data_IF_472753464302
#
_entry.id   IF_472753464302
#
_cell.length_a   1.000
_cell.length_b   1.000
_cell.length_c   1.000
_cell.angle_alpha   90.00
_cell.angle_beta   90.00
_cell.angle_gamma   90.00
#
_symmetry.space_group_name_H-M   'P 1'
#
loop_
_entity.id
_entity.type
_entity.pdbx_description
1 polymer ?
#
# COMPACT_ATOMS: atom_id res chain seq x y z
N UNK A 1 -17.51 1.73 6.90
CA UNK A 1 -17.84 1.32 8.29
C UNK A 1 -16.42 0.63 8.67
N UNK A 2 -16.02 -0.34 7.93
CA UNK A 2 -15.16 -0.84 8.62
C UNK A 2 -13.90 -0.67 8.24
N UNK A 3 -13.04 0.40 7.16
CA UNK A 3 -12.16 1.23 7.79
C UNK A 3 -11.93 2.10 8.41
N UNK A 4 -12.97 2.86 9.07
CA UNK A 4 -13.23 3.89 9.96
C UNK A 4 -12.41 3.48 11.64
N UNK A 5 -13.08 1.97 11.80
CA UNK A 5 -12.27 0.84 12.79
C UNK A 5 -11.29 0.84 12.75
N UNK A 6 -10.79 0.32 11.47
CA UNK A 6 -9.41 -0.46 11.22
C UNK A 6 -8.70 0.68 11.26
N UNK A 7 -8.61 2.16 10.97
CA UNK A 7 -7.96 2.94 10.57
C UNK A 7 -6.96 3.12 11.71
N UNK A 8 -7.55 4.39 12.88
CA UNK A 8 -7.29 4.36 14.00
C UNK A 8 -5.72 3.32 14.61
N UNK A 9 -6.29 1.63 14.35
CA UNK A 9 -5.26 0.72 14.79
C UNK A 9 -3.99 0.96 14.05
N UNK A 10 -4.34 0.90 12.91
CA UNK A 10 -3.20 0.62 11.89
C UNK A 10 -2.23 2.21 11.69
N UNK A 11 -3.17 3.42 12.06
CA UNK A 11 -2.47 4.87 12.42
C UNK A 11 -1.67 4.78 13.52
N UNK A 12 -1.67 3.85 14.62
CA UNK A 12 -1.15 3.89 15.83
C UNK A 12 0.48 3.05 15.33
N UNK A 13 0.37 2.14 14.73
CA UNK A 13 1.49 1.13 14.27
C UNK A 13 2.11 2.17 13.22
N UNK A 14 1.55 2.57 11.57
CA UNK A 14 2.19 3.14 11.05
C UNK A 14 1.10 4.54 10.23
N UNK A 15 1.58 5.50 11.64
CA UNK A 15 1.14 6.81 11.06
C UNK A 15 1.08 7.40 9.68
N UNK A 16 2.21 7.61 9.11
CA UNK A 16 2.66 7.98 7.94
C UNK A 16 2.39 7.22 6.98
N UNK A 17 2.16 5.99 6.61
CA UNK A 17 1.28 4.75 5.61
C UNK A 17 -0.13 4.34 6.20
N UNK A 18 -0.54 4.88 7.07
CA UNK A 18 -1.87 4.49 7.91
C UNK A 18 -2.86 4.69 6.50
N UNK A 19 -3.21 5.54 5.82
CA UNK A 19 -4.36 5.44 4.66
C UNK A 19 -4.23 4.46 3.67
N UNK A 20 -3.07 4.29 3.42
CA UNK A 20 -2.16 3.93 2.09
C UNK A 20 -2.38 1.92 2.32
N UNK A 21 -2.00 1.77 3.87
CA UNK A 21 -1.78 0.25 4.47
C UNK A 21 -3.71 -0.09 4.53
N UNK A 22 -4.06 0.97 5.13
CA UNK A 22 -5.88 1.02 5.42
C UNK A 22 -6.38 0.12 4.60
N UNK A 23 -6.02 1.53 2.95
CA UNK A 23 -6.60 1.31 2.31
C UNK A 23 -6.48 -0.14 1.43
N UNK A 24 -5.45 -0.62 0.91
CA UNK A 24 -4.76 -2.06 0.72
C UNK A 24 -5.50 -3.26 1.70
N UNK A 25 -5.35 -3.17 2.95
CA UNK A 25 -6.30 -4.20 4.15
C UNK A 25 -7.88 -4.05 3.81
N UNK A 26 -8.39 -3.20 2.99
CA UNK A 26 -9.65 -2.89 2.87
C UNK A 26 -9.89 -3.86 1.73
N UNK A 27 -9.06 -3.89 0.78
CA UNK A 27 -9.33 -4.80 -0.21
C UNK A 27 -9.80 -6.54 0.07
N UNK A 28 -9.67 -6.75 1.36
CA UNK A 28 -9.46 -8.14 1.48
C UNK A 28 -10.83 -8.65 2.34
N UNK A 29 -11.43 -9.62 2.07
CA UNK A 29 -12.51 -10.49 2.59
C UNK A 29 -13.01 -9.75 3.99
N UNK A 30 -14.34 -9.52 3.91
CA UNK A 30 -14.90 -8.82 5.48
C UNK A 30 -14.75 -9.62 6.84
N UNK A 31 -14.81 -10.68 6.63
CA UNK A 31 -14.88 -11.42 7.73
C UNK A 31 -13.01 -11.56 8.15
N UNK A 32 -11.55 -11.72 7.07
CA UNK A 32 -10.68 -10.90 7.39
C UNK A 32 -10.54 -9.58 8.02
N UNK A 33 -10.82 -8.85 7.51
CA UNK A 33 -10.95 -7.32 8.05
C UNK A 33 -10.87 -7.32 9.41
N UNK A 34 -12.68 -7.53 10.08
CA UNK A 34 -12.72 -8.00 11.03
C UNK A 34 -11.77 -9.17 11.81
N UNK A 35 -11.22 -9.93 11.64
CA UNK A 35 -10.18 -10.82 12.20
C UNK A 35 -9.08 -9.72 12.66
N UNK A 36 -8.90 -8.88 11.96
CA UNK A 36 -7.23 -8.24 11.84
C UNK A 36 -8.03 -6.74 12.96
N UNK A 37 -9.46 -6.23 13.39
CA UNK A 37 -9.34 -5.35 14.51
C UNK A 37 -9.36 -6.29 15.74
N UNK A 38 -9.57 -7.51 15.50
CA UNK A 38 -10.22 -8.61 17.07
C UNK A 38 -8.59 -8.99 17.28
N UNK A 39 -7.90 -9.09 16.61
CA UNK A 39 -6.37 -9.69 17.05
C UNK A 39 -5.13 -8.72 16.49
N UNK A 40 -4.57 -7.81 17.74
CA UNK A 40 -3.53 -6.48 17.14
C UNK A 40 -2.14 -7.54 16.58
N UNK A 41 -1.91 -9.02 16.94
CA UNK A 41 -0.84 -9.46 16.45
C UNK A 41 -0.97 -9.29 15.09
N UNK A 42 -1.86 -10.09 14.34
CA UNK A 42 -2.46 -10.66 13.17
C UNK A 42 -2.19 -9.00 12.12
N UNK A 43 -2.85 -7.93 13.06
CA UNK A 43 -2.99 -6.59 12.22
C UNK A 43 -1.37 -6.22 11.76
N UNK A 44 -0.72 -6.54 13.04
CA UNK A 44 0.73 -5.98 12.95
C UNK A 44 1.65 -6.64 11.58
N UNK A 45 1.32 -8.42 11.56
CA UNK A 45 1.60 -9.03 10.91
C UNK A 45 1.51 -8.27 9.40
N UNK A 46 0.09 -8.34 9.26
CA UNK A 46 -0.74 -7.48 8.11
C UNK A 46 -0.29 -6.21 7.68
N UNK A 47 -0.03 -5.46 8.63
CA UNK A 47 0.40 -4.34 8.11
C UNK A 47 1.82 -4.51 7.96
N UNK A 48 3.25 -5.21 8.43
CA UNK A 48 4.31 -5.12 7.77
C UNK A 48 4.29 -5.73 6.22
N UNK A 49 3.18 -6.75 6.09
CA UNK A 49 3.39 -7.06 4.49
C UNK A 49 2.91 -6.53 3.40
N UNK A 50 1.78 -5.00 3.72
CA UNK A 50 1.16 -4.13 3.11
C UNK A 50 2.33 -3.08 3.30
N UNK A 51 3.22 -3.11 3.65
CA UNK A 51 4.64 -1.65 4.11
C UNK A 51 5.57 -2.67 3.37
N UNK A 52 5.63 -3.71 3.10
CA UNK A 52 6.83 -4.23 1.98
C UNK A 52 5.94 -4.38 0.71
N UNK A 53 4.92 -4.76 0.69
CA UNK A 53 4.22 -4.34 -0.70
C UNK A 53 4.37 -2.93 -1.21
N UNK A 54 3.79 -1.97 -0.39
CA UNK A 54 3.96 -0.46 -0.56
C UNK A 54 5.15 0.40 -0.94
N UNK A 55 6.37 -0.78 -0.34
CA UNK A 55 7.67 -0.13 -1.09
C UNK A 55 8.10 -0.92 -1.88
N UNK A 56 7.68 -1.74 -2.53
CA UNK A 56 8.25 -2.49 -3.98
C UNK A 56 7.35 -1.56 -4.66
N UNK A 57 6.11 -1.51 -4.43
CA UNK A 57 5.48 -0.37 -5.07
C UNK A 57 5.71 1.24 -5.61
N UNK A 58 5.91 1.20 -4.62
CA UNK A 58 6.74 2.72 -4.94
C UNK A 58 7.78 2.98 -5.35
N UNK A 59 8.70 2.14 -5.40
CA UNK A 59 10.02 1.58 -6.33
C UNK A 59 9.29 1.35 -8.01
N UNK A 60 7.95 0.80 -8.28
CA UNK A 60 8.03 0.54 -9.27
C UNK A 60 7.53 1.89 -10.11
N UNK A 61 6.50 2.53 -9.06
CA UNK A 61 5.91 3.70 -9.30
C UNK A 61 6.87 4.93 -9.99
N UNK A 62 8.02 4.83 -9.93
CA UNK A 62 9.12 5.95 -10.27
C UNK A 62 9.83 5.56 -11.49
N UNK A 63 9.44 4.27 -12.02
CA UNK A 63 9.87 3.82 -13.49
C UNK A 63 8.70 3.62 -14.33
N UNK A 64 7.87 5.37 -14.84
CA UNK A 64 6.60 5.16 -15.77
C UNK A 64 7.39 4.89 -16.71
N UNK A 65 6.55 4.16 -17.81
CA UNK A 65 6.87 3.64 -19.16
C UNK A 65 6.91 4.67 -19.97
N UNK A 66 6.48 6.16 -19.39
CA UNK A 66 6.20 7.21 -20.27
C UNK A 66 7.84 7.75 -20.25
N UNK A 67 7.90 7.68 -19.09
CA UNK A 67 9.66 8.26 -19.77
C UNK A 67 10.43 7.21 -19.88
N UNK A 68 10.54 6.02 -20.23
CA UNK A 68 10.95 5.26 -21.03
C UNK A 68 10.72 5.86 -22.95
N UNK A 69 9.74 6.01 -23.43
CA UNK A 69 8.97 6.49 -24.36
C UNK A 69 9.63 8.27 -24.54
N UNK A 70 10.08 9.02 -23.90
CA UNK A 70 10.33 10.25 -23.95
C UNK A 70 11.91 10.00 -24.53
N UNK A 71 12.69 8.98 -23.32
CA UNK A 71 14.42 8.90 -23.99
C UNK A 71 14.42 8.04 -25.43
N UNK A 72 13.28 7.43 -25.94
CA UNK A 72 13.66 6.98 -27.10
C UNK A 72 13.52 7.66 -28.54
N UNK A 73 12.54 9.12 -27.67
CA UNK A 73 12.19 10.14 -28.81
C UNK A 73 13.47 10.98 -29.52
N UNK A 74 14.20 11.20 -28.54
CA UNK A 74 15.44 11.85 -28.89
C UNK A 74 16.33 11.71 -29.85
N UNK A 75 16.92 10.41 -30.19
CA UNK A 75 17.31 10.01 -30.63
C UNK A 75 17.47 9.55 -32.52
N UNK A 76 16.73 10.11 -32.87
CA UNK A 76 16.24 10.52 -33.97
C UNK A 76 16.78 11.78 -35.00
N UNK A 77 18.09 12.41 -34.86
CA UNK A 77 18.48 13.36 -35.58
C UNK A 77 19.77 12.68 -35.78
N UNK A 78 19.92 12.23 -36.98
CA UNK A 78 21.11 11.96 -37.56
C UNK A 78 20.77 12.00 -39.55
#
# INVERSE_FOLDING_TARGET
MLGEALYPLVDQLEHDSAAKVTGMLLEMDQPEVLHLIESPDALKAKVAEAMDVLRNVAQQQGNSPADQLASLSLNDNL
#
